data_IF_774786040614
#
_entry.id   IF_774786040614
#
_cell.length_a   1.000
_cell.length_b   1.000
_cell.length_c   1.000
_cell.angle_alpha   90.00
_cell.angle_beta   90.00
_cell.angle_gamma   90.00
#
_symmetry.space_group_name_H-M   'P 1'
#
loop_
_entity.id
_entity.type
_entity.pdbx_description
1 polymer ?
#
# COMPACT_ATOMS: atom_id res chain seq x y z
N UNK A 1 14.09 -4.74 -5.08
CA UNK A 1 13.46 -5.59 -4.54
C UNK A 1 12.25 -6.22 -5.31
N UNK A 2 12.74 -7.72 -5.32
CA UNK A 2 12.26 -8.27 -6.32
C UNK A 2 10.72 -9.43 -5.87
N UNK A 3 10.49 -9.25 -4.63
CA UNK A 3 9.20 -10.21 -4.07
C UNK A 3 8.24 -9.24 -4.23
N UNK A 4 7.07 -10.00 -5.15
CA UNK A 4 5.86 -9.18 -4.80
C UNK A 4 4.63 -10.28 -4.63
N UNK A 5 3.54 -9.45 -4.63
CA UNK A 5 2.63 -10.36 -3.87
C UNK A 5 1.11 -9.83 -4.82
N UNK A 6 0.25 -10.54 -4.49
CA UNK A 6 -1.48 -10.51 -4.86
C UNK A 6 -2.31 -11.17 -3.69
N UNK A 7 -3.35 -10.71 -3.93
CA UNK A 7 -3.88 -10.88 -2.75
C UNK A 7 -5.45 -12.29 -2.99
N UNK A 8 -5.58 -12.86 -2.21
CA UNK A 8 -5.98 -13.77 -2.27
C UNK A 8 -7.68 -13.44 -1.71
N UNK A 9 -8.48 -14.32 -2.17
CA UNK A 9 -9.93 -13.96 -1.68
C UNK A 9 -10.81 -13.91 -0.26
N UNK A 10 -9.57 -14.32 0.84
CA UNK A 10 -9.55 -14.38 2.26
C UNK A 10 -8.78 -12.89 2.69
N UNK A 11 -7.81 -12.32 1.54
CA UNK A 11 -7.06 -11.11 1.74
C UNK A 11 -5.48 -11.59 2.42
N UNK A 12 -5.06 -12.94 2.18
CA UNK A 12 -3.61 -13.36 2.41
C UNK A 12 -2.86 -13.07 0.93
N UNK A 13 -1.73 -12.30 1.50
CA UNK A 13 -0.85 -11.96 0.37
C UNK A 13 -0.09 -13.80 -0.29
N UNK A 14 -0.15 -14.17 -1.73
CA UNK A 14 0.40 -14.67 -2.14
C UNK A 14 1.77 -13.86 -2.61
N UNK A 15 2.63 -14.33 -2.55
CA UNK A 15 4.24 -14.27 -2.82
C UNK A 15 4.71 -14.65 -4.30
N UNK A 16 5.43 -14.02 -5.36
CA UNK A 16 5.69 -14.59 -6.10
C UNK A 16 7.16 -13.61 -7.00
N UNK A 17 7.64 -14.14 -7.77
CA UNK A 17 8.73 -12.54 -8.40
C UNK A 17 8.16 -12.45 -9.61
N UNK A 18 6.97 -12.67 -10.24
CA UNK A 18 6.36 -12.84 -11.57
C UNK A 18 5.83 -10.84 -11.44
N UNK A 19 6.07 -9.94 -12.42
CA UNK A 19 5.33 -8.68 -12.52
C UNK A 19 4.00 -8.45 -12.58
N UNK A 20 3.37 -9.86 -13.52
CA UNK A 20 2.19 -9.72 -13.41
C UNK A 20 1.84 -11.56 -13.44
N UNK A 21 0.46 -11.85 -12.78
CA UNK A 21 -0.04 -13.04 -12.54
C UNK A 21 -1.68 -12.69 -13.29
N UNK A 22 -1.94 -13.74 -13.65
CA UNK A 22 -3.57 -13.89 -14.16
C UNK A 22 -4.31 -12.93 -14.38
N UNK A 23 -3.19 -11.39 -15.61
CA UNK A 23 -3.72 -10.45 -16.19
C UNK A 23 -3.62 -9.31 -14.95
N UNK A 24 -3.55 -9.52 -13.48
CA UNK A 24 -3.36 -8.59 -12.56
C UNK A 24 -1.49 -8.22 -12.48
N UNK A 25 -1.25 -7.00 -12.24
CA UNK A 25 -0.28 -6.43 -12.02
C UNK A 25 0.16 -6.57 -10.43
N UNK A 26 1.05 -7.45 -10.17
CA UNK A 26 1.51 -7.51 -8.75
C UNK A 26 2.26 -6.35 -7.68
N UNK A 27 2.16 -6.41 -6.74
CA UNK A 27 3.12 -5.12 -6.13
C UNK A 27 3.60 -5.73 -4.89
N UNK A 28 5.17 -4.44 -5.05
CA UNK A 28 5.70 -4.78 -4.23
C UNK A 28 5.98 -5.41 -3.22
N UNK A 29 6.66 -6.33 -2.41
CA UNK A 29 5.73 -7.23 -1.16
C UNK A 29 6.58 -6.74 0.09
N UNK A 30 7.49 -5.14 -0.42
CA UNK A 30 8.02 -4.30 0.79
C UNK A 30 7.61 -2.76 1.11
N UNK A 31 7.53 -2.95 2.06
CA UNK A 31 6.82 -0.81 1.98
C UNK A 31 7.85 0.25 1.28
N UNK A 32 7.09 1.18 0.76
CA UNK A 32 8.04 2.53 0.84
C UNK A 32 9.04 2.77 1.92
N UNK A 33 10.27 3.30 1.34
CA UNK A 33 11.35 3.63 2.07
C UNK A 33 10.85 4.32 2.89
N UNK A 34 11.45 4.76 3.93
CA UNK A 34 11.23 5.72 5.32
C UNK A 34 12.53 6.56 5.10
N UNK A 35 12.11 8.12 4.43
CA UNK A 35 12.99 9.07 4.83
C UNK A 35 12.44 10.22 5.96
N UNK A 36 13.38 10.61 6.38
CA UNK A 36 13.42 11.87 7.43
C UNK A 36 13.14 13.35 6.90
N UNK A 37 13.39 13.25 6.11
CA UNK A 37 13.43 14.67 5.23
C UNK A 37 12.19 14.60 3.74
N UNK A 38 11.20 13.72 3.84
CA UNK A 38 10.05 13.84 3.60
C UNK A 38 9.04 15.01 3.07
N UNK A 39 9.35 15.92 1.85
CA UNK A 39 9.62 16.81 1.29
C UNK A 39 7.90 16.89 0.80
N UNK A 40 6.92 15.58 0.45
CA UNK A 40 5.95 14.98 0.20
C UNK A 40 5.04 14.84 1.25
N UNK A 41 5.36 14.76 2.27
CA UNK A 41 4.62 14.73 3.77
C UNK A 41 3.19 15.23 4.00
N UNK A 42 3.24 16.30 3.59
CA UNK A 42 1.91 17.41 3.47
C UNK A 42 0.75 16.72 2.30
N UNK A 43 1.30 16.40 1.73
CA UNK A 43 0.48 16.56 0.41
C UNK A 43 0.08 14.57 0.21
N UNK A 44 0.51 14.00 0.68
CA UNK A 44 0.30 12.43 1.39
C UNK A 44 -1.09 12.73 2.35
N UNK A 45 -0.77 13.52 3.27
CA UNK A 45 -1.66 14.00 4.44
C UNK A 45 -2.81 14.09 3.79
N UNK A 46 -2.68 15.29 3.30
CA UNK A 46 -4.17 15.69 2.82
C UNK A 46 -4.73 15.04 1.40
N UNK A 47 -3.93 13.64 0.91
CA UNK A 47 -4.59 13.01 -0.03
C UNK A 47 -5.48 12.30 0.88
N UNK A 48 -4.98 11.24 2.40
CA UNK A 48 -5.57 10.45 2.93
C UNK A 48 -6.92 11.17 3.90
N UNK A 49 -6.66 12.92 3.92
CA UNK A 49 -7.84 13.73 5.02
C UNK A 49 -8.83 13.33 3.68
N UNK A 50 -8.72 13.75 2.51
CA UNK A 50 -9.93 13.96 1.40
C UNK A 50 -10.82 12.72 0.88
N UNK A 51 -10.18 11.29 1.33
CA UNK A 51 -10.74 10.36 1.13
C UNK A 51 -11.10 9.69 2.58
N UNK A 52 -10.88 10.09 3.58
CA UNK A 52 -11.03 9.42 5.07
C UNK A 52 -10.45 8.49 5.58
N UNK A 53 -9.31 8.23 5.02
CA UNK A 53 -8.55 7.10 5.25
C UNK A 53 -7.42 7.31 6.40
N UNK A 54 -7.90 8.31 7.28
CA UNK A 54 -6.75 8.84 8.53
C UNK A 54 -7.81 7.98 9.12
N UNK A 55 -6.72 7.41 10.42
CA UNK A 55 -7.34 7.36 11.81
C UNK A 55 -8.05 7.77 12.62
N UNK A 56 -7.80 9.07 12.65
CA UNK A 56 -8.92 9.71 13.42
C UNK A 56 -10.22 10.39 12.67
N UNK A 57 -10.32 10.00 11.80
CA UNK A 57 -11.58 10.52 10.65
C UNK A 57 -12.68 8.97 10.67
N UNK A 58 -11.85 7.37 11.44
CA UNK A 58 -12.56 6.33 11.20
C UNK A 58 -13.48 6.48 12.99
N UNK A 59 -14.72 5.64 12.77
CA UNK A 59 -15.83 5.71 13.97
C UNK A 59 -14.55 4.70 15.14
N UNK A 60 -14.81 4.83 16.24
CA UNK A 60 -14.05 3.84 16.98
C UNK A 60 -14.95 2.76 16.74
N UNK A 61 -14.46 1.42 16.82
CA UNK A 61 -15.06 0.42 16.66
C UNK A 61 -15.30 -0.28 18.56
#
# INVERSE_FOLDING_TARGET
MHLMYTLDEAGNRVYTLKKVVDGKVTKSAHPARFSPDDKWSRQRVTLKRRFNLLLTQQKPE
#
